data_IF_125656780362
#
_entry.id   IF_125656780362
#
_cell.length_a   1.000
_cell.length_b   1.000
_cell.length_c   1.000
_cell.angle_alpha   90.00
_cell.angle_beta   90.00
_cell.angle_gamma   90.00
#
_symmetry.space_group_name_H-M   'P 1'
#
loop_
_entity.id
_entity.type
_entity.pdbx_description
1 polymer ?
#
# COMPACT_ATOMS: atom_id res chain seq x y z
N UNK A 1 -4.70 14.88 8.58
CA UNK A 1 -3.77 14.32 7.13
C UNK A 1 -4.89 13.63 6.59
N UNK A 2 -5.22 14.17 5.37
CA UNK A 2 -6.00 13.49 4.21
C UNK A 2 -6.12 12.23 3.81
N UNK A 3 -7.10 11.69 4.24
CA UNK A 3 -7.85 9.91 3.87
C UNK A 3 -8.67 10.31 2.74
N UNK A 4 -8.51 9.46 2.07
CA UNK A 4 -8.83 9.09 0.59
C UNK A 4 -9.84 8.19 0.25
N UNK A 5 -10.69 7.88 -0.27
CA UNK A 5 -11.56 6.84 -0.74
C UNK A 5 -11.74 6.96 -2.25
N UNK A 6 -11.41 5.23 -2.84
CA UNK A 6 -11.85 5.75 -4.62
C UNK A 6 -13.15 4.93 -4.63
N UNK A 7 -14.35 5.34 -5.15
CA UNK A 7 -15.54 4.87 -5.21
C UNK A 7 -15.27 3.36 -6.77
N UNK A 8 -15.43 2.60 -6.15
CA UNK A 8 -15.72 1.05 -7.03
C UNK A 8 -17.20 1.29 -7.95
N UNK A 9 -18.02 1.65 -7.32
CA UNK A 9 -19.70 1.49 -7.70
C UNK A 9 -20.49 2.57 -7.56
N UNK A 10 -21.64 3.10 -8.18
CA UNK A 10 -22.00 4.03 -8.03
C UNK A 10 -22.41 4.01 -6.64
N UNK A 11 -22.05 5.24 -6.01
CA UNK A 11 -22.35 5.48 -4.60
C UNK A 11 -22.98 7.13 -3.99
N UNK A 12 -24.57 6.57 -3.81
CA UNK A 12 -25.32 7.77 -3.02
C UNK A 12 -24.81 8.44 -2.13
N UNK A 13 -24.51 10.02 -2.09
CA UNK A 13 -24.09 10.35 -1.16
C UNK A 13 -25.14 11.61 -0.55
N UNK A 14 -25.39 11.73 0.98
CA UNK A 14 -26.19 11.99 1.91
C UNK A 14 -25.78 13.07 2.72
N UNK A 15 -26.71 14.25 2.71
CA UNK A 15 -26.28 15.42 3.79
C UNK A 15 -26.56 15.44 5.16
N UNK A 16 -27.19 13.57 5.43
CA UNK A 16 -27.25 13.45 6.60
C UNK A 16 -26.84 11.96 6.68
N UNK A 17 -26.07 11.58 7.78
CA UNK A 17 -25.89 9.77 8.18
C UNK A 17 -26.84 9.52 8.93
N UNK A 18 -28.30 9.35 7.85
CA UNK A 18 -29.41 8.97 8.34
C UNK A 18 -30.12 8.60 7.04
N UNK A 19 -30.44 7.27 6.89
CA UNK A 19 -31.16 7.06 5.71
C UNK A 19 -32.02 7.64 5.03
N UNK A 20 -33.24 8.25 5.74
CA UNK A 20 -34.25 9.20 5.27
C UNK A 20 -33.60 10.80 5.32
N UNK A 21 -32.11 10.68 5.07
CA UNK A 21 -31.80 11.80 4.50
C UNK A 21 -32.03 12.49 3.26
N UNK A 22 -32.03 13.68 3.04
CA UNK A 22 -31.72 13.90 0.87
C UNK A 22 -30.93 13.71 0.49
N UNK A 23 -31.00 12.98 -0.75
CA UNK A 23 -29.43 12.68 -1.76
C UNK A 23 -29.20 13.75 -2.20
N UNK A 24 -28.04 14.01 -2.26
CA UNK A 24 -26.96 15.41 -2.70
C UNK A 24 -26.56 14.90 -4.07
N UNK A 25 -26.11 14.15 -4.65
CA UNK A 25 -25.34 13.53 -5.32
C UNK A 25 -25.36 11.75 -5.60
N UNK A 26 -24.50 11.18 -6.44
CA UNK A 26 -24.18 10.19 -7.05
C UNK A 26 -22.86 10.59 -7.42
N UNK A 27 -21.75 9.55 -6.86
CA UNK A 27 -20.42 9.85 -7.02
C UNK A 27 -19.84 8.13 -8.03
N UNK A 28 -19.75 8.88 -8.69
CA UNK A 28 -19.47 7.98 -10.13
C UNK A 28 -18.01 7.00 -9.59
N UNK A 29 -18.28 5.61 -10.43
CA UNK A 29 -16.81 4.89 -10.22
C UNK A 29 -15.62 5.66 -10.85
N UNK A 30 -14.20 5.01 -9.96
CA UNK A 30 -13.12 5.68 -10.30
C UNK A 30 -12.94 6.92 -9.64
N UNK A 31 -13.80 7.93 -9.33
CA UNK A 31 -13.91 9.19 -8.33
C UNK A 31 -13.20 9.12 -7.03
N UNK A 32 -12.00 9.96 -6.50
CA UNK A 32 -10.97 9.74 -5.96
C UNK A 32 -11.53 11.02 -5.29
N UNK A 33 -12.15 10.54 -3.42
CA UNK A 33 -12.64 11.46 -2.40
C UNK A 33 -12.11 11.25 -1.33
N UNK A 34 -11.34 12.74 -0.66
CA UNK A 34 -11.24 12.73 0.95
C UNK A 34 -12.34 12.52 1.86
N UNK A 35 -12.03 11.91 2.53
CA UNK A 35 -12.82 11.67 4.07
C UNK A 35 -12.26 11.54 5.58
N UNK A 36 -13.21 12.18 6.09
CA UNK A 36 -12.46 12.45 7.45
C UNK A 36 -12.67 11.16 8.69
N UNK A 37 -14.02 10.47 8.76
CA UNK A 37 -13.97 9.54 10.21
C UNK A 37 -15.18 8.76 9.49
N UNK A 38 -15.27 7.65 10.53
CA UNK A 38 -16.37 6.39 9.90
C UNK A 38 -16.69 6.82 11.16
N UNK A 39 -18.56 6.75 10.94
CA UNK A 39 -19.83 7.21 12.29
C UNK A 39 -20.60 6.08 12.19
N UNK A 40 -21.15 5.22 13.55
CA UNK A 40 -21.78 4.34 13.37
C UNK A 40 -23.12 5.32 14.05
N UNK A 41 -24.26 4.52 13.06
CA UNK A 41 -25.79 5.39 13.80
C UNK A 41 -26.62 4.50 13.37
N UNK A 42 -27.97 4.22 14.05
CA UNK A 42 -29.16 3.47 13.97
C UNK A 42 -28.55 1.77 13.36
N UNK A 43 -27.49 1.46 13.59
CA UNK A 43 -27.14 0.60 13.02
C UNK A 43 -26.21 0.37 11.82
N UNK A 44 -26.24 1.61 11.43
CA UNK A 44 -25.77 1.48 10.01
C UNK A 44 -24.36 2.51 10.12
N UNK A 45 -23.54 1.92 9.29
CA UNK A 45 -22.00 2.61 9.61
C UNK A 45 -21.85 3.56 8.24
N UNK A 46 -21.40 4.54 8.36
CA UNK A 46 -21.21 6.14 7.42
C UNK A 46 -19.53 6.23 7.30
N UNK A 47 -19.41 6.91 6.12
CA UNK A 47 -18.44 7.81 5.95
C UNK A 47 -18.80 9.14 6.10
N UNK A 48 -17.89 9.74 6.53
CA UNK A 48 -18.20 11.31 6.92
C UNK A 48 -17.10 11.91 5.04
N UNK A 49 -17.79 12.21 4.50
CA UNK A 49 -17.04 12.87 3.19
C UNK A 49 -16.58 14.42 2.90
N UNK A 50 -15.92 14.73 2.51
CA UNK A 50 -16.20 16.29 2.02
C UNK A 50 -16.24 16.05 0.06
N UNK A 51 -17.32 17.22 0.05
CA UNK A 51 -17.51 17.12 -1.36
C UNK A 51 -17.27 18.51 -1.76
N UNK A 52 -17.21 18.99 -3.16
CA UNK A 52 -16.76 20.49 -3.40
C UNK A 52 -17.43 21.42 -2.62
N UNK A 53 -16.23 22.52 -2.36
CA UNK A 53 -16.54 23.83 -1.45
C UNK A 53 -16.59 23.11 0.13
N UNK A 54 -16.49 21.72 0.07
CA UNK A 54 -15.77 21.26 1.87
C UNK A 54 -17.00 21.18 2.95
N UNK A 55 -17.83 21.15 1.86
CA UNK A 55 -19.52 20.92 2.95
C UNK A 55 -19.27 18.82 2.98
N UNK A 56 -19.32 18.91 4.36
CA UNK A 56 -19.38 17.61 5.17
C UNK A 56 -20.75 17.10 4.82
N UNK A 57 -20.50 15.42 3.89
CA UNK A 57 -21.92 14.63 3.44
C UNK A 57 -21.33 12.99 4.16
N UNK A 58 -21.98 12.43 3.46
CA UNK A 58 -22.27 10.90 4.37
C UNK A 58 -22.85 10.13 3.36
N UNK A 59 -21.51 9.23 3.18
CA UNK A 59 -21.84 7.78 2.20
C UNK A 59 -22.26 6.57 3.08
N UNK A 60 -22.93 5.94 2.86
CA UNK A 60 -23.40 4.34 3.64
C UNK A 60 -22.10 3.71 3.50
N UNK A 61 -21.32 3.20 4.42
CA UNK A 61 -20.45 1.74 4.48
C UNK A 61 -21.03 0.64 4.25
N UNK A 62 -20.41 0.64 2.68
CA UNK A 62 -20.89 -0.72 2.09
C UNK A 62 -19.87 -1.05 1.39
N UNK A 63 -19.21 -2.65 1.87
CA UNK A 63 -17.46 -2.91 1.45
C UNK A 63 -16.95 -2.86 0.25
N UNK A 64 -17.94 -3.05 -0.62
CA UNK A 64 -18.10 -3.58 -2.16
C UNK A 64 -18.15 -2.20 -3.11
N UNK A 65 -18.59 -1.08 -2.13
CA UNK A 65 -18.71 0.23 -2.73
C UNK A 65 -17.49 1.11 -3.56
N UNK A 66 -16.50 1.14 -2.28
CA UNK A 66 -15.37 1.64 -2.32
C UNK A 66 -14.27 1.03 -1.70
N UNK A 67 -13.26 1.37 -2.03
CA UNK A 67 -11.47 1.05 -2.00
C UNK A 67 -10.98 2.32 -0.95
N UNK A 68 -10.42 2.00 0.18
CA UNK A 68 -9.80 3.16 1.18
C UNK A 68 -8.38 2.96 0.87
N UNK A 69 -7.93 4.23 0.08
CA UNK A 69 -6.63 4.43 -0.02
C UNK A 69 -5.58 4.14 0.81
N UNK A 70 -4.44 4.32 0.40
CA UNK A 70 -3.55 3.09 1.72
C UNK A 70 -2.62 4.75 1.51
N UNK A 71 -2.03 5.81 2.50
CA UNK A 71 -1.47 6.20 2.40
C UNK A 71 0.13 5.90 2.96
N UNK A 72 1.13 5.75 1.97
CA UNK A 72 2.24 5.35 1.94
C UNK A 72 3.43 6.03 1.61
N UNK A 73 4.60 5.91 2.04
CA UNK A 73 6.17 6.29 1.84
C UNK A 73 6.86 5.13 1.38
N UNK A 74 7.50 5.52 -0.12
CA UNK A 74 8.09 4.36 -0.07
C UNK A 74 9.50 4.67 0.29
N UNK A 75 10.55 3.28 0.51
CA UNK A 75 11.63 2.55 1.07
C UNK A 75 12.40 2.40 0.26
N UNK A 76 12.19 1.94 -0.96
CA UNK A 76 13.09 1.53 -2.01
C UNK A 76 13.94 3.27 -2.23
N UNK A 77 14.98 3.14 -2.83
CA UNK A 77 15.89 4.10 -3.27
C UNK A 77 14.83 4.63 -4.33
N UNK A 78 14.28 3.76 -5.47
CA UNK A 78 13.60 4.14 -6.51
C UNK A 78 12.74 3.45 -7.21
N UNK A 79 11.41 3.66 -7.67
CA UNK A 79 10.49 2.77 -8.25
C UNK A 79 10.29 3.73 -9.81
N UNK A 80 10.67 2.71 -10.75
CA UNK A 80 10.11 2.97 -12.24
C UNK A 80 8.48 2.48 -12.13
N UNK A 81 7.74 3.50 -12.67
CA UNK A 81 6.16 2.67 -12.53
C UNK A 81 5.33 3.94 -14.02
N UNK A 82 4.13 3.22 -14.35
CA UNK A 82 3.73 3.99 -15.92
C UNK A 82 2.26 4.10 -15.57
N UNK A 83 1.88 5.25 -16.23
CA UNK A 83 0.69 5.66 -16.76
C UNK A 83 0.08 4.93 -18.12
N UNK A 84 -1.15 4.94 -17.97
CA UNK A 84 -1.33 4.42 -19.20
C UNK A 84 -2.70 5.33 -19.35
N UNK A 85 -2.85 5.79 -20.52
CA UNK A 85 -3.65 6.60 -21.58
C UNK A 85 -4.61 5.76 -22.42
N UNK A 86 -5.64 6.12 -22.42
CA UNK A 86 -6.56 5.22 -23.61
C UNK A 86 -6.84 5.86 -24.42
N UNK A 87 -6.26 5.45 -25.81
CA UNK A 87 -6.75 6.12 -27.03
C UNK A 87 -7.81 6.27 -27.46
N UNK A 88 -8.90 5.32 -27.21
CA UNK A 88 -9.94 4.77 -27.70
C UNK A 88 -10.88 4.89 -26.59
N UNK A 89 -12.35 5.28 -26.76
CA UNK A 89 -13.49 5.27 -25.92
C UNK A 89 -13.80 4.20 -25.24
N UNK A 90 -13.33 3.08 -26.00
CA UNK A 90 -13.42 1.49 -25.30
C UNK A 90 -12.35 1.56 -24.13
N UNK A 91 -12.74 1.13 -23.04
CA UNK A 91 -11.33 0.91 -22.32
C UNK A 91 -11.33 -0.97 -22.23
N UNK A 92 -10.33 -1.21 -22.76
CA UNK A 92 -10.25 -2.89 -22.47
C UNK A 92 -9.21 -3.27 -21.30
N UNK A 93 -9.37 -4.30 -20.53
CA UNK A 93 -9.40 -4.73 -19.39
C UNK A 93 -7.68 -4.93 -19.63
N UNK A 94 -7.52 -4.28 -18.19
CA UNK A 94 -5.69 -4.36 -17.79
C UNK A 94 -5.17 -5.72 -18.74
N UNK A 95 -5.30 -6.61 -18.29
CA UNK A 95 -4.76 -7.87 -19.15
C UNK A 95 -5.42 -8.08 -20.30
N UNK A 96 -5.60 -7.49 -21.35
CA UNK A 96 -5.68 -7.82 -22.42
C UNK A 96 -4.38 -6.25 -22.92
N UNK A 97 -4.13 -5.51 -22.28
CA UNK A 97 -3.43 -4.53 -22.93
C UNK A 97 -1.79 -5.06 -22.67
N UNK A 98 -1.50 -5.61 -22.00
CA UNK A 98 -0.06 -5.95 -21.44
C UNK A 98 -0.13 -7.57 -21.84
N UNK A 99 1.22 -7.78 -22.56
CA UNK A 99 1.46 -8.98 -22.93
C UNK A 99 3.31 -9.16 -22.13
N UNK A 100 3.37 -10.39 -22.35
CA UNK A 100 5.40 -10.62 -21.99
C UNK A 100 6.04 -10.44 -23.17
N UNK A 101 6.93 -9.58 -23.11
CA UNK A 101 7.74 -9.36 -24.12
C UNK A 101 8.17 -10.36 -25.25
N UNK A 102 7.90 -10.14 -26.15
CA UNK A 102 8.19 -11.01 -27.33
C UNK A 102 6.49 -11.80 -27.65
N UNK A 103 5.67 -11.78 -27.37
CA UNK A 103 4.31 -12.15 -27.54
C UNK A 103 3.40 -11.78 -28.45
N UNK A 104 3.86 -11.19 -28.52
CA UNK A 104 3.19 -9.62 -29.80
C UNK A 104 3.80 -9.69 -31.12
N UNK A 105 3.14 -10.76 -31.59
CA UNK A 105 4.46 -10.61 -33.10
C UNK A 105 3.81 -10.27 -34.43
N UNK A 106 2.40 -10.25 -34.52
CA UNK A 106 1.53 -10.00 -35.56
C UNK A 106 1.05 -8.69 -35.91
N UNK A 107 1.77 -7.81 -34.68
CA UNK A 107 1.44 -6.30 -34.42
C UNK A 107 2.82 -5.04 -35.33
N UNK A 108 2.28 -4.07 -36.28
CA UNK A 108 2.85 -3.57 -36.34
C UNK A 108 3.63 -2.16 -35.37
N UNK A 109 2.70 -2.19 -34.81
CA UNK A 109 2.86 -0.65 -33.37
C UNK A 109 3.32 -1.47 -32.08
N UNK A 110 3.97 -1.98 -31.66
CA UNK A 110 4.34 -2.32 -30.55
C UNK A 110 5.13 -1.81 -29.81
N UNK A 111 4.85 -0.99 -28.33
CA UNK A 111 5.66 -0.68 -26.89
C UNK A 111 6.52 -1.76 -26.40
N UNK A 112 7.35 -1.18 -25.80
CA UNK A 112 7.94 -2.22 -24.70
C UNK A 112 7.97 -1.12 -22.94
N UNK A 113 7.19 -1.30 -22.11
CA UNK A 113 7.28 -0.34 -20.72
C UNK A 113 8.48 -1.50 -19.87
N UNK A 114 9.36 -0.69 -19.26
CA UNK A 114 10.06 -1.36 -17.95
C UNK A 114 9.10 -0.92 -16.66
N UNK A 115 8.99 -1.73 -15.85
CA UNK A 115 8.07 -1.40 -14.83
C UNK A 115 9.89 -2.12 -13.46
N UNK A 116 10.39 -1.29 -12.61
CA UNK A 116 11.71 -1.34 -12.09
C UNK A 116 11.49 -1.16 -10.45
N UNK A 117 11.78 -1.97 -9.75
CA UNK A 117 12.33 -1.60 -8.34
C UNK A 117 13.71 -1.50 -7.81
N UNK A 118 14.40 -0.06 -7.28
CA UNK A 118 15.60 -0.94 -6.65
C UNK A 118 15.74 -0.26 -4.99
N UNK A 119 15.53 -1.65 -4.55
CA UNK A 119 15.74 -1.55 -3.15
C UNK A 119 16.44 -0.75 -2.17
N UNK A 120 17.82 -1.09 -2.48
CA UNK A 120 19.24 -0.31 -2.05
C UNK A 120 20.65 -0.13 -3.39
N UNK A 121 20.44 0.96 -3.41
CA UNK A 121 21.49 1.15 -4.44
C UNK A 121 22.94 0.50 -4.04
N UNK A 122 23.34 0.14 -2.80
CA UNK A 122 24.22 -0.10 -2.25
C UNK A 122 24.65 -1.53 -2.51
N UNK A 123 23.60 -2.47 -2.38
CA UNK A 123 23.22 -3.80 -2.14
C UNK A 123 22.78 -4.61 -3.50
N UNK A 124 22.48 -3.66 -4.58
CA UNK A 124 22.47 -4.03 -5.63
C UNK A 124 20.94 -4.81 -6.34
N UNK A 125 19.93 -4.94 -5.20
CA UNK A 125 18.94 -5.79 -5.51
C UNK A 125 17.65 -5.00 -6.33
N UNK A 126 18.03 -5.40 -7.36
CA UNK A 126 17.15 -4.88 -8.56
C UNK A 126 15.73 -5.58 -8.87
N UNK A 127 14.37 -5.57 -9.27
CA UNK A 127 13.19 -6.07 -9.43
C UNK A 127 13.02 -5.52 -11.03
N UNK A 128 13.08 -5.77 -12.09
CA UNK A 128 12.29 -5.57 -13.56
C UNK A 128 11.73 -6.05 -13.96
N UNK A 129 10.90 -6.01 -14.80
CA UNK A 129 9.65 -7.11 -15.48
C UNK A 129 9.43 -5.58 -16.89
N UNK A 130 9.39 -6.50 -18.00
CA UNK A 130 9.38 -5.53 -19.36
C UNK A 130 7.85 -6.38 -19.84
N UNK A 131 7.32 -5.64 -20.50
CA UNK A 131 5.90 -5.84 -21.01
C UNK A 131 5.88 -5.08 -22.26
N UNK A 132 5.05 -5.50 -23.12
CA UNK A 132 4.69 -5.42 -24.88
C UNK A 132 3.45 -4.80 -24.58
N UNK A 133 3.31 -3.90 -25.12
CA UNK A 133 1.81 -3.30 -25.47
C UNK A 133 1.29 -2.84 -26.81
N UNK A 134 0.28 -2.44 -27.46
CA UNK A 134 0.13 -2.05 -28.53
C UNK A 134 -0.25 -0.86 -28.43
N UNK A 135 0.36 0.36 -29.34
CA UNK A 135 0.31 1.40 -28.92
C UNK A 135 -0.57 2.25 -29.69
N UNK A 136 -1.31 1.94 -30.69
CA UNK A 136 -2.36 2.11 -30.97
C UNK A 136 -3.91 1.82 -30.61
N UNK A 137 -3.71 1.34 -29.36
CA UNK A 137 -4.64 0.94 -27.86
C UNK A 137 -4.63 2.02 -26.80
N UNK A 138 -3.53 2.35 -26.65
CA UNK A 138 -2.51 2.72 -25.10
C UNK A 138 -1.69 3.84 -25.69
N UNK A 139 -1.73 4.90 -24.76
CA UNK A 139 0.19 5.36 -24.66
C UNK A 139 0.13 5.44 -23.32
N UNK A 140 1.24 5.10 -23.10
CA UNK A 140 2.30 4.25 -21.57
C UNK A 140 3.25 5.49 -21.19
N UNK A 141 3.20 6.26 -20.48
CA UNK A 141 4.27 7.41 -20.08
C UNK A 141 4.50 6.73 -18.19
N UNK A 142 5.93 6.85 -18.73
CA UNK A 142 6.73 6.32 -17.22
C UNK A 142 7.08 7.39 -16.36
N UNK A 143 7.03 6.82 -15.54
CA UNK A 143 7.74 7.80 -13.62
C UNK A 143 8.41 7.19 -13.37
N UNK A 144 9.04 7.96 -12.28
CA UNK A 144 9.84 7.32 -11.24
C UNK A 144 9.18 7.95 -10.04
N UNK A 145 9.29 7.42 -8.52
CA UNK A 145 9.33 7.65 -7.31
C UNK A 145 10.93 7.44 -6.80
N UNK A 146 11.08 8.12 -6.09
CA UNK A 146 12.30 8.38 -5.27
C UNK A 146 11.75 7.96 -4.24
N UNK A 147 12.97 7.56 -3.16
CA UNK A 147 12.82 7.14 -2.18
C UNK A 147 11.95 8.17 -0.45
N UNK A 148 11.05 7.80 0.06
CA UNK A 148 10.61 9.03 1.31
C UNK A 148 9.66 9.60 0.06
N UNK A 149 9.17 9.46 -0.84
CA UNK A 149 8.10 10.18 -1.66
C UNK A 149 7.18 9.19 -1.18
N UNK A 150 5.83 10.20 -1.32
CA UNK A 150 4.26 9.71 -0.36
C UNK A 150 3.55 9.45 -1.91
N UNK A 151 2.62 8.52 -1.80
CA UNK A 151 1.30 8.10 -2.91
C UNK A 151 0.64 7.77 -1.96
N UNK A 152 -0.76 7.29 -2.46
CA UNK A 152 -1.46 6.23 -2.23
C UNK A 152 -2.11 4.94 -3.33
N UNK A 153 -1.89 3.99 -2.37
CA UNK A 153 -2.12 2.47 -3.32
C UNK A 153 -3.70 3.27 -3.39
N UNK A 154 -4.48 3.23 -4.34
CA UNK A 154 -5.85 2.95 -4.74
C UNK A 154 -6.25 1.78 -5.03
N UNK A 155 -5.45 1.44 -5.46
CA UNK A 155 -5.83 -0.55 -6.00
C UNK A 155 -4.36 -1.58 -5.37
N UNK A 156 -4.93 -2.37 -4.53
CA UNK A 156 -3.75 -3.28 -4.44
C UNK A 156 -3.49 -4.47 -4.96
N UNK A 157 -4.50 -4.84 -6.17
CA UNK A 157 -4.36 -6.09 -6.53
C UNK A 157 -5.17 -5.96 -7.82
N UNK A 158 -3.93 -5.83 -9.31
CA UNK A 158 -4.23 -5.71 -10.48
C UNK A 158 -3.19 -6.48 -11.40
N UNK A 159 -3.83 -6.93 -12.44
CA UNK A 159 -3.56 -8.07 -13.30
C UNK A 159 -3.49 -9.30 -13.24
N UNK A 160 -3.26 -10.31 -13.99
CA UNK A 160 -3.46 -11.84 -14.03
C UNK A 160 -2.66 -12.53 -13.22
N UNK A 161 -1.12 -12.10 -12.97
CA UNK A 161 -0.53 -12.59 -11.51
C UNK A 161 -0.52 -11.42 -10.41
N UNK A 162 -1.54 -10.34 -10.24
CA UNK A 162 -1.67 -9.69 -9.37
C UNK A 162 -0.04 -9.04 -8.66
N UNK A 163 0.45 -8.63 -9.97
CA UNK A 163 2.14 -8.07 -10.49
C UNK A 163 2.04 -6.55 -10.01
N UNK A 164 0.98 -5.90 -10.75
CA UNK A 164 1.03 -4.45 -9.79
C UNK A 164 0.10 -4.28 -9.09
N UNK A 165 0.79 -2.41 -8.31
CA UNK A 165 -0.62 -1.74 -7.74
C UNK A 165 -0.50 -1.05 -8.55
N UNK A 166 -1.83 -0.42 -7.88
CA UNK A 166 -2.29 0.81 -8.83
C UNK A 166 -2.15 2.13 -7.37
N UNK A 167 -1.48 3.50 -7.91
CA UNK A 167 -0.89 4.13 -7.13
C UNK A 167 -1.44 5.43 -8.12
N UNK A 168 -1.93 6.51 -6.90
CA UNK A 168 -1.63 8.30 -7.71
C UNK A 168 -0.96 8.88 -6.02
N UNK A 169 -0.14 9.88 -6.66
CA UNK A 169 0.31 10.94 -5.51
C UNK A 169 -0.50 12.19 -5.46
N UNK A 170 -1.35 12.03 -5.95
CA UNK A 170 -2.01 13.53 -6.17
C UNK A 170 -1.46 14.30 -6.60
N UNK A 171 -0.41 14.71 -7.39
CA UNK A 171 1.02 15.02 -7.82
C UNK A 171 1.12 15.22 -9.30
N UNK A 172 0.16 14.79 -9.81
CA UNK A 172 0.50 14.14 -11.67
C UNK A 172 1.24 12.94 -11.69
N UNK A 173 2.21 11.88 -10.30
CA UNK A 173 2.36 10.72 -11.03
C UNK A 173 0.94 9.40 -10.30
N UNK A 174 0.31 9.49 -11.34
CA UNK A 174 -0.50 8.42 -11.36
C UNK A 174 -1.04 6.99 -11.82
N UNK A 175 -0.47 5.98 -11.79
CA UNK A 175 -0.72 4.83 -12.73
C UNK A 175 0.11 3.42 -11.82
N UNK A 176 0.28 2.59 -12.99
CA UNK A 176 1.31 1.63 -11.78
C UNK A 176 2.57 1.34 -11.54
N UNK A 177 2.73 0.38 -10.84
CA UNK A 177 4.37 -0.10 -9.98
C UNK A 177 4.20 -1.45 -9.44
N UNK A 178 5.25 -1.79 -9.61
CA UNK A 178 5.02 -3.19 -8.90
C UNK A 178 4.80 -3.11 -7.39
N UNK A 179 4.05 -4.32 -7.71
CA UNK A 179 3.67 -5.05 -6.27
C UNK A 179 4.60 -5.50 -5.05
N UNK A 180 6.08 -5.53 -5.68
CA UNK A 180 7.02 -6.43 -4.62
C UNK A 180 7.55 -4.81 -4.43
N UNK A 181 7.52 -3.73 -4.47
CA UNK A 181 8.23 -2.65 -4.11
C UNK A 181 7.78 -2.32 -2.51
N UNK A 182 9.07 -2.21 -2.06
CA UNK A 182 9.07 -1.70 -0.17
C UNK A 182 8.41 -0.44 -0.07
N UNK A 183 7.37 -0.06 1.06
CA UNK A 183 7.18 0.66 1.22
C UNK A 183 6.30 0.39 2.53
N UNK A 184 5.86 1.91 3.24
CA UNK A 184 5.89 1.73 4.59
C UNK A 184 4.38 2.77 4.46
N UNK A 185 3.45 1.98 5.09
CA UNK A 185 2.16 2.95 5.61
C UNK A 185 2.25 3.89 6.49
N UNK A 186 2.09 5.19 6.35
CA UNK A 186 2.33 6.66 6.56
C UNK A 186 1.76 6.42 8.59
N UNK A 187 1.20 5.54 8.99
CA UNK A 187 0.13 5.39 9.89
C UNK A 187 1.47 4.23 11.00
N UNK A 188 1.98 3.49 10.27
CA UNK A 188 2.97 2.76 10.91
C UNK A 188 4.51 3.14 10.90
N UNK A 189 4.81 4.48 10.49
CA UNK A 189 5.95 5.02 10.68
C UNK A 189 6.84 4.68 11.89
N UNK A 190 6.12 5.33 13.18
CA UNK A 190 6.10 4.90 14.65
C UNK A 190 6.63 3.78 14.59
N UNK A 191 6.19 2.63 13.85
CA UNK A 191 6.71 1.73 14.54
C UNK A 191 7.97 1.30 14.34
N UNK A 192 8.60 1.64 13.08
CA UNK A 192 10.25 1.70 13.06
C UNK A 192 10.94 1.61 13.73
N UNK A 193 10.91 3.09 14.77
CA UNK A 193 11.80 3.16 15.60
C UNK A 193 11.54 2.54 16.85
N UNK A 194 10.59 1.95 17.02
CA UNK A 194 10.20 1.49 18.07
C UNK A 194 10.82 0.08 18.48
N UNK A 195 10.48 -0.70 17.13
CA UNK A 195 10.66 -1.78 16.81
C UNK A 195 12.80 -2.17 17.22
N UNK A 196 13.18 -0.82 16.37
CA UNK A 196 14.71 -0.95 16.52
C UNK A 196 15.44 -0.95 18.25
N UNK A 197 14.13 0.20 18.74
CA UNK A 197 14.84 0.13 20.41
C UNK A 197 14.32 -0.68 21.13
N UNK A 198 13.53 -1.60 20.66
CA UNK A 198 12.84 -3.19 21.02
C UNK A 198 14.19 -4.23 20.76
N UNK A 199 14.20 -4.20 19.74
CA UNK A 199 15.61 -5.08 19.52
C UNK A 199 16.89 -4.41 20.14
N UNK A 200 17.30 -3.47 20.22
CA UNK A 200 18.53 -2.92 20.97
C UNK A 200 18.18 -3.29 22.62
N UNK A 201 17.17 -3.50 22.97
CA UNK A 201 16.31 -4.15 24.72
C UNK A 201 16.74 -5.31 24.58
N UNK A 202 16.20 -6.52 23.69
CA UNK A 202 16.57 -7.65 23.43
C UNK A 202 17.99 -8.04 23.21
N UNK A 203 18.35 -7.70 22.18
CA UNK A 203 20.03 -8.32 22.17
C UNK A 203 21.26 -7.65 23.15
N UNK A 204 20.49 -6.46 24.20
CA UNK A 204 21.86 -6.11 25.03
C UNK A 204 21.26 -7.05 26.32
N UNK A 205 19.55 -7.63 26.28
CA UNK A 205 19.23 -7.80 27.19
C UNK A 205 19.91 -9.46 27.25
N UNK A 206 20.35 -10.38 26.16
CA UNK A 206 20.50 -11.98 25.68
C UNK A 206 22.01 -11.67 26.21
N UNK A 207 22.89 -10.41 25.79
CA UNK A 207 24.33 -10.29 25.90
C UNK A 207 24.58 -10.33 27.45
N UNK A 208 23.75 -9.40 28.47
CA UNK A 208 24.00 -9.48 29.51
C UNK A 208 23.79 -10.48 30.47
N UNK A 209 22.93 -11.50 29.52
CA UNK A 209 22.39 -12.45 30.59
C UNK A 209 23.06 -13.86 30.16
N UNK A 210 23.53 -13.83 28.43
CA UNK A 210 24.44 -14.74 28.60
C UNK A 210 26.29 -14.30 29.23
N UNK A 211 26.48 -13.31 29.64
CA UNK A 211 27.23 -13.05 30.61
C UNK A 211 27.54 -13.16 31.68
N UNK A 212 26.22 -13.22 32.55
CA UNK A 212 26.10 -13.42 33.96
C UNK A 212 26.01 -14.76 34.26
N UNK A 213 25.27 -15.54 33.32
CA UNK A 213 24.79 -17.08 33.22
C UNK A 213 26.13 -17.72 32.66
N UNK A 214 27.79 -17.09 32.64
CA UNK A 214 28.72 -17.94 32.16
C UNK A 214 29.39 -18.22 30.95
N UNK A 215 28.09 -18.11 30.20
CA UNK A 215 28.18 -19.10 28.98
C UNK A 215 28.82 -18.28 27.64
N UNK A 216 29.90 -17.43 27.93
CA UNK A 216 31.14 -17.15 27.42
C UNK A 216 32.20 -18.15 27.97
N UNK A 217 32.45 -18.58 28.82
CA UNK A 217 33.13 -18.67 29.97
C UNK A 217 33.59 -20.24 29.45
N UNK A 218 32.58 -20.99 29.27
CA UNK A 218 32.21 -22.60 29.34
C UNK A 218 32.68 -23.46 28.09
N UNK A 219 32.71 -22.83 26.98
CA UNK A 219 32.72 -23.70 25.60
C UNK A 219 31.99 -23.35 24.62
N UNK A 220 32.43 -23.11 23.29
CA UNK A 220 31.86 -23.14 22.02
C UNK A 220 30.40 -24.16 22.00
N UNK A 221 30.28 -24.94 22.62
CA UNK A 221 29.03 -26.07 22.69
C UNK A 221 27.72 -25.04 23.50
N UNK A 222 27.80 -23.90 24.04
CA UNK A 222 27.02 -23.65 24.46
C UNK A 222 26.21 -22.18 23.47
N UNK A 223 26.72 -22.22 22.58
CA UNK A 223 26.35 -21.81 21.56
C UNK A 223 25.21 -21.74 20.87
N UNK A 224 25.08 -23.23 20.64
CA UNK A 224 23.36 -23.99 20.33
C UNK A 224 22.34 -23.79 21.07
N UNK A 225 22.30 -23.92 22.15
CA UNK A 225 21.27 -23.46 23.41
C UNK A 225 21.16 -22.12 23.12
N UNK A 226 22.02 -20.85 23.06
CA UNK A 226 22.13 -19.56 22.85
C UNK A 226 21.19 -19.34 21.75
N UNK A 227 21.67 -19.74 20.42
CA UNK A 227 21.36 -19.39 19.11
C UNK A 227 19.87 -19.64 19.17
N UNK A 228 19.58 -20.83 20.09
CA UNK A 228 17.66 -21.44 20.39
C UNK A 228 16.91 -20.45 20.91
N UNK A 229 17.56 -20.09 22.28
CA UNK A 229 16.93 -18.99 23.32
C UNK A 229 16.84 -17.58 22.31
N UNK A 230 17.86 -17.14 21.55
CA UNK A 230 17.77 -15.95 20.90
C UNK A 230 16.67 -16.15 19.56
N UNK A 231 16.30 -17.52 18.93
CA UNK A 231 15.29 -17.71 17.65
C UNK A 231 14.19 -17.54 18.98
N UNK A 232 13.98 -18.18 19.86
CA UNK A 232 12.81 -18.29 20.86
C UNK A 232 11.92 -16.74 21.04
N UNK A 233 13.01 -16.19 21.24
CA UNK A 233 13.46 -14.56 21.72
C UNK A 233 12.93 -13.65 20.70
N UNK A 234 13.19 -14.11 19.52
CA UNK A 234 12.59 -12.74 18.26
C UNK A 234 11.28 -13.21 17.98
N UNK A 235 10.88 -14.67 17.89
CA UNK A 235 9.59 -15.55 17.78
C UNK A 235 8.39 -14.39 18.38
N UNK A 236 9.07 -14.47 20.15
CA UNK A 236 7.92 -13.88 20.89
C UNK A 236 7.88 -12.15 20.43
N UNK A 237 8.73 -11.53 20.12
CA UNK A 237 8.67 -10.11 20.50
C UNK A 237 8.40 -9.85 18.92
N UNK A 238 8.54 -10.49 17.88
CA UNK A 238 7.15 -10.81 16.64
C UNK A 238 5.70 -10.94 17.42
N UNK A 239 5.74 -11.52 17.66
CA UNK A 239 3.80 -11.66 18.02
C UNK A 239 3.90 -10.51 18.92
N UNK A 240 4.87 -9.90 20.46
CA UNK A 240 4.11 -9.20 20.72
C UNK A 240 3.68 -7.59 20.35
N UNK A 241 5.20 -7.46 19.07
CA UNK A 241 4.64 -6.27 18.06
C UNK A 241 3.68 -6.40 17.05
N UNK A 242 2.71 -7.70 16.89
CA UNK A 242 1.98 -7.77 16.04
C UNK A 242 1.03 -7.70 17.21
N UNK A 243 0.39 -7.76 18.42
CA UNK A 243 -0.17 -7.61 19.17
C UNK A 243 -0.57 -6.04 19.44
N UNK A 244 0.39 -5.32 19.25
CA UNK A 244 0.47 -4.23 19.73
C UNK A 244 -0.10 -3.31 18.75
N UNK A 245 0.78 -3.36 17.20
CA UNK A 245 0.24 -2.96 15.69
C UNK A 245 -1.41 -3.08 16.23
N UNK A 246 -2.02 -4.36 16.70
CA UNK A 246 -3.78 -4.62 16.38
C UNK A 246 -3.96 -3.73 17.53
N UNK A 247 -3.63 -3.62 18.81
CA UNK A 247 -4.26 -2.42 19.56
C UNK A 247 -4.26 -1.43 18.97
N UNK A 248 -3.17 -1.02 18.75
CA UNK A 248 -3.32 0.55 18.31
C UNK A 248 -4.05 0.79 16.91
N UNK A 249 -4.35 -0.21 15.99
CA UNK A 249 -4.73 0.20 15.13
C UNK A 249 -6.39 0.23 15.84
N UNK A 250 -6.81 -0.84 16.63
CA UNK A 250 -8.25 0.16 16.86
C UNK A 250 -8.67 1.35 17.39
N UNK A 251 -7.55 1.57 18.17
CA UNK A 251 -8.13 2.91 19.16
C UNK A 251 -7.64 3.84 17.73
N UNK A 252 -7.13 3.73 17.00
CA UNK A 252 -6.90 4.81 15.94
C UNK A 252 -8.26 4.79 15.07
N UNK A 253 -8.81 3.43 15.13
CA UNK A 253 -10.13 3.40 13.96
C UNK A 253 -11.12 3.83 15.13
N UNK A 254 -11.07 4.41 16.01
CA UNK A 254 -12.29 5.06 17.56
C UNK A 254 -12.13 6.29 17.56
N UNK A 255 -10.55 7.10 16.82
CA UNK A 255 -10.61 8.34 17.15
C UNK A 255 -9.74 9.08 15.70
#
# INVERSE_FOLDING_TARGET
>A
MKRYLRILKPTKVYSRHELSSSHLTTLEPDTIISFNREKRRDKVNWMEIYIEDKKEAYIKKDHDNFYKCQNVILDDDSVQGFSVIYKTSKKPLFDSLFHQKDTLTEIENIGIIKAESIEDAKEGKKIDIQLAYNKDLIQVDPFVLKKKEHFYIINNVFGKKYIFIEIDNLKGKKGFILKKTNYTKKGDEWMKPVIVIIMILVVGGLILIGLSAGWLAISGLMLIPAVIVAIVAIVVLQIILMIIKGIFNIIRKRF
#
